data_IF_342948881757
#
_entry.id   IF_342948881757
#
_cell.length_a   1.000
_cell.length_b   1.000
_cell.length_c   1.000
_cell.angle_alpha   90.00
_cell.angle_beta   90.00
_cell.angle_gamma   90.00
#
_symmetry.space_group_name_H-M   'P 1'
#
loop_
_entity.id
_entity.type
_entity.pdbx_description
1 polymer ?
#
# COMPACT_ATOMS: atom_id res chain seq x y z
N UNK A 1 -63.22 -28.83 -8.94
CA UNK A 1 -61.86 -29.65 -8.05
C UNK A 1 -61.28 -30.96 -8.93
N UNK A 2 -60.22 -29.95 -9.45
CA UNK A 2 -59.43 -31.04 -10.38
C UNK A 2 -58.31 -30.15 -10.53
N UNK A 3 -56.80 -30.82 -10.02
CA UNK A 3 -55.74 -29.94 -10.17
C UNK A 3 -54.84 -30.44 -11.24
N UNK A 4 -54.24 -30.53 -12.23
CA UNK A 4 -53.34 -30.56 -13.58
C UNK A 4 -52.43 -29.97 -13.88
N UNK A 5 -51.52 -29.91 -13.10
CA UNK A 5 -49.88 -29.22 -12.81
C UNK A 5 -49.12 -30.60 -13.91
N UNK A 6 -48.89 -30.21 -15.36
CA UNK A 6 -48.42 -30.53 -16.24
C UNK A 6 -46.64 -30.17 -16.19
N UNK A 7 -46.25 -30.87 -15.39
CA UNK A 7 -45.18 -31.50 -16.16
C UNK A 7 -43.67 -30.60 -17.43
N UNK A 8 -44.09 -29.18 -17.43
CA UNK A 8 -42.93 -28.69 -18.41
C UNK A 8 -41.85 -27.57 -18.24
N UNK A 9 -42.39 -26.83 -16.97
CA UNK A 9 -41.75 -25.99 -16.46
C UNK A 9 -40.52 -26.13 -15.35
N UNK A 10 -39.75 -27.20 -15.03
CA UNK A 10 -39.04 -27.79 -14.05
C UNK A 10 -37.44 -27.65 -14.98
N UNK A 11 -37.59 -27.47 -16.20
CA UNK A 11 -36.31 -27.44 -17.31
C UNK A 11 -35.85 -26.24 -17.69
N UNK A 12 -36.36 -24.72 -17.58
CA UNK A 12 -36.21 -23.91 -17.81
C UNK A 12 -35.37 -23.42 -16.43
N UNK A 13 -35.96 -23.31 -15.71
CA UNK A 13 -35.34 -23.01 -14.28
C UNK A 13 -34.12 -23.70 -13.45
N UNK A 14 -33.89 -24.88 -14.24
CA UNK A 14 -32.99 -25.73 -13.98
C UNK A 14 -31.27 -25.07 -14.57
N UNK A 15 -32.17 -24.98 -16.02
CA UNK A 15 -30.65 -24.41 -16.81
C UNK A 15 -30.23 -22.95 -16.03
N UNK A 16 -30.97 -22.22 -15.01
CA UNK A 16 -30.45 -21.15 -15.17
C UNK A 16 -29.52 -21.07 -13.81
N UNK A 17 -29.63 -22.55 -13.59
CA UNK A 17 -28.90 -22.06 -12.04
C UNK A 17 -27.58 -22.72 -11.67
N UNK A 18 -26.77 -23.40 -12.86
CA UNK A 18 -25.96 -23.96 -13.05
C UNK A 18 -25.23 -23.53 -13.98
N UNK A 19 -24.55 -22.19 -13.99
CA UNK A 19 -23.53 -21.44 -14.43
C UNK A 19 -23.02 -20.17 -13.55
N UNK A 20 -22.86 -19.97 -12.51
CA UNK A 20 -22.21 -19.20 -11.71
C UNK A 20 -21.46 -19.78 -10.68
N UNK A 21 -20.57 -20.75 -11.29
CA UNK A 21 -19.12 -21.00 -10.58
C UNK A 21 -18.10 -20.82 -11.39
N UNK A 22 -17.03 -20.06 -11.24
CA UNK A 22 -15.66 -19.94 -11.53
C UNK A 22 -15.34 -19.58 -12.44
N UNK A 23 -15.35 -18.53 -13.70
CA UNK A 23 -14.67 -17.86 -13.77
C UNK A 23 -14.59 -16.14 -13.07
N UNK A 24 -13.28 -16.05 -12.32
CA UNK A 24 -11.98 -16.05 -12.70
C UNK A 24 -11.77 -15.12 -14.06
N UNK A 25 -12.25 -14.23 -13.44
CA UNK A 25 -11.86 -12.44 -14.00
C UNK A 25 -10.30 -12.67 -13.97
N UNK A 26 -9.55 -12.47 -14.38
CA UNK A 26 -8.13 -12.18 -14.00
C UNK A 26 -7.78 -10.87 -13.95
N UNK A 27 -7.06 -10.59 -12.49
CA UNK A 27 -6.98 -8.64 -12.37
C UNK A 27 -6.00 -8.14 -13.06
N UNK A 28 -6.75 -7.78 -13.99
CA UNK A 28 -5.89 -7.35 -15.26
C UNK A 28 -6.89 -6.82 -16.20
N UNK A 29 -7.28 -5.48 -16.51
CA UNK A 29 -7.90 -4.38 -17.03
C UNK A 29 -9.05 -3.29 -16.61
N UNK A 30 -8.00 -2.43 -16.41
CA UNK A 30 -8.03 -0.74 -17.09
C UNK A 30 -9.78 -0.53 -17.63
N UNK A 31 -10.64 -0.05 -17.23
CA UNK A 31 -10.71 0.94 -17.09
C UNK A 31 -11.23 1.50 -15.98
N UNK A 32 -10.85 3.04 -15.43
CA UNK A 32 -11.14 4.36 -15.34
C UNK A 32 -9.31 4.72 -15.37
N UNK A 33 -9.47 5.83 -16.90
CA UNK A 33 -8.65 6.79 -16.25
C UNK A 33 -9.68 8.15 -16.80
N UNK A 34 -10.47 8.29 -15.49
CA UNK A 34 -11.02 9.61 -15.32
C UNK A 34 -10.08 10.00 -14.96
N UNK A 35 -9.20 11.40 -15.31
CA UNK A 35 -8.15 12.09 -14.89
C UNK A 35 -9.38 13.08 -13.55
N UNK A 36 -10.01 12.30 -12.57
CA UNK A 36 -10.36 12.72 -11.13
C UNK A 36 -9.51 14.17 -10.52
N UNK A 37 -10.05 15.47 -11.07
CA UNK A 37 -9.59 16.29 -10.05
C UNK A 37 -9.41 15.97 -8.97
N UNK A 38 -8.53 15.83 -8.30
CA UNK A 38 -8.26 14.41 -6.84
C UNK A 38 -9.39 15.44 -5.94
N UNK A 39 -9.94 14.26 -4.69
CA UNK A 39 -10.70 14.85 -4.07
C UNK A 39 -10.17 15.85 -3.55
N UNK A 40 -8.69 16.23 -3.37
CA UNK A 40 -8.15 17.07 -2.82
C UNK A 40 -8.71 19.00 -3.33
N UNK A 41 -8.74 18.89 -4.51
CA UNK A 41 -8.67 20.15 -5.41
C UNK A 41 -10.40 20.29 -5.50
N UNK A 42 -11.32 19.41 -5.84
CA UNK A 42 -12.49 19.13 -5.37
C UNK A 42 -13.17 20.47 -4.02
N UNK A 43 -12.95 19.64 -2.95
CA UNK A 43 -12.99 20.03 -1.55
C UNK A 43 -12.41 21.44 -2.15
N UNK A 44 -11.48 22.11 -2.39
CA UNK A 44 -11.12 23.72 -2.15
C UNK A 44 -11.92 24.44 -3.60
N UNK A 45 -12.37 23.55 -4.55
CA UNK A 45 -13.06 24.42 -5.72
C UNK A 45 -14.71 24.45 -4.78
N UNK A 46 -14.93 23.48 -4.06
CA UNK A 46 -16.37 23.49 -3.59
C UNK A 46 -16.58 24.90 -2.17
N UNK A 47 -15.61 25.15 -1.48
CA UNK A 47 -15.69 25.67 0.00
C UNK A 47 -15.52 26.85 -0.38
N UNK A 48 -14.51 27.89 -1.12
CA UNK A 48 -14.63 29.05 -0.89
C UNK A 48 -14.97 29.74 -2.32
N UNK A 49 -15.76 30.39 -2.73
CA UNK A 49 -15.96 30.80 -4.72
C UNK A 49 -15.21 31.91 -4.29
N UNK A 50 -13.85 32.41 -3.65
CA UNK A 50 -13.66 33.73 -3.70
C UNK A 50 -12.16 33.00 -3.55
N UNK A 51 -11.37 31.68 -3.73
CA UNK A 51 -9.92 31.35 -3.80
C UNK A 51 -10.33 31.35 -5.45
N UNK A 52 -9.37 32.14 -6.11
CA UNK A 52 -8.98 31.86 -7.84
C UNK A 52 -8.46 30.72 -7.85
N UNK A 53 -8.69 30.08 -9.11
CA UNK A 53 -8.48 28.37 -9.60
C UNK A 53 -7.11 28.52 -9.23
N UNK A 54 -6.07 29.33 -9.91
CA UNK A 54 -4.78 29.95 -9.45
C UNK A 54 -4.07 29.52 -8.30
N UNK A 55 -4.53 29.89 -7.42
CA UNK A 55 -4.38 29.93 -5.75
C UNK A 55 -4.87 28.06 -5.40
N UNK A 56 -6.36 27.25 -5.69
CA UNK A 56 -6.65 26.45 -5.16
C UNK A 56 -5.23 25.49 -6.01
N UNK A 57 -5.06 25.75 -7.46
CA UNK A 57 -3.63 24.95 -7.73
C UNK A 57 -2.57 24.96 -7.46
N UNK A 58 -1.92 25.99 -6.84
CA UNK A 58 -0.87 26.32 -5.87
C UNK A 58 -0.75 25.83 -4.78
N UNK A 59 -1.93 25.83 -3.94
CA UNK A 59 -2.22 25.13 -2.79
C UNK A 59 -1.63 23.26 -3.06
N UNK A 60 -3.10 22.62 -4.09
CA UNK A 60 -2.60 21.18 -4.32
C UNK A 60 -1.20 21.04 -4.51
N UNK A 61 -0.98 21.94 -5.64
CA UNK A 61 0.96 21.63 -5.89
C UNK A 61 1.85 21.31 -5.11
N UNK A 62 1.79 22.35 -3.88
CA UNK A 62 2.45 22.13 -2.70
C UNK A 62 2.42 20.82 -1.70
N UNK A 63 0.82 20.70 -1.69
CA UNK A 63 0.61 19.95 -0.60
C UNK A 63 0.78 18.15 -1.57
N UNK A 64 1.07 17.95 -2.78
CA UNK A 64 1.62 17.20 -3.66
C UNK A 64 2.94 16.95 -3.31
N UNK A 65 3.55 17.88 -3.56
CA UNK A 65 4.88 17.86 -2.99
C UNK A 65 5.81 17.76 -2.33
N UNK A 66 4.86 18.06 -0.54
CA UNK A 66 5.26 17.69 0.52
C UNK A 66 5.04 16.23 0.80
N UNK A 67 3.44 15.79 0.05
CA UNK A 67 3.22 14.09 0.31
C UNK A 67 4.55 13.41 0.01
N UNK A 68 4.77 13.52 -1.50
CA UNK A 68 5.74 12.88 -2.55
C UNK A 68 6.72 12.96 -1.30
N UNK A 69 7.90 13.74 -0.59
CA UNK A 69 8.60 13.79 0.46
C UNK A 69 8.88 12.70 1.06
N UNK A 70 7.36 13.42 2.48
CA UNK A 70 7.25 11.82 3.34
C UNK A 70 7.26 10.82 3.31
N UNK A 71 6.74 10.32 1.83
CA UNK A 71 6.74 8.86 0.99
C UNK A 71 8.09 8.80 0.87
N UNK A 72 8.74 9.38 0.35
CA UNK A 72 9.94 9.25 0.10
C UNK A 72 10.96 8.92 1.60
N UNK A 73 10.60 9.64 2.17
CA UNK A 73 11.38 9.82 3.61
C UNK A 73 11.02 8.48 3.91
N UNK A 74 9.87 7.95 4.24
CA UNK A 74 9.39 6.83 4.87
C UNK A 74 10.01 5.82 4.16
N UNK A 75 10.28 5.82 2.34
CA UNK A 75 10.89 4.86 2.10
C UNK A 75 12.48 4.86 2.08
N UNK A 76 13.18 5.42 2.87
CA UNK A 76 14.49 5.45 2.54
C UNK A 76 14.95 5.54 4.28
N UNK A 77 13.89 5.65 4.89
CA UNK A 77 14.02 4.77 6.80
C UNK A 77 13.91 3.48 6.52
N UNK A 78 12.40 2.63 6.02
CA UNK A 78 12.66 1.23 5.52
C UNK A 78 13.80 0.95 5.10
N UNK A 79 14.83 1.49 4.00
CA UNK A 79 15.95 0.62 3.55
C UNK A 79 17.11 0.95 4.79
N UNK A 80 16.71 1.86 5.04
CA UNK A 80 17.64 2.01 6.59
C UNK A 80 17.99 1.31 7.89
N UNK A 81 16.41 0.86 8.36
CA UNK A 81 16.47 -0.04 9.15
C UNK A 81 16.33 -1.61 8.83
N UNK A 82 16.57 -1.42 7.34
CA UNK A 82 16.53 -3.49 6.55
C UNK A 82 17.92 -3.85 6.31
N UNK A 83 18.92 -2.51 6.44
CA UNK A 83 20.71 -2.36 5.96
C UNK A 83 20.88 -3.03 7.79
N UNK A 84 20.73 -1.73 8.44
CA UNK A 84 20.76 -2.35 10.08
C UNK A 84 20.24 -3.26 10.65
N UNK A 85 19.48 -4.77 10.06
CA UNK A 85 18.74 -5.42 10.49
C UNK A 85 20.32 -6.59 10.40
N UNK A 86 20.44 -5.97 8.80
CA UNK A 86 21.42 -6.71 7.79
C UNK A 86 23.09 -7.01 8.69
N UNK A 87 23.28 -5.19 9.23
CA UNK A 87 24.08 -5.13 9.61
C UNK A 87 24.35 -5.59 11.14
N UNK A 88 23.46 -6.17 11.72
CA UNK A 88 23.50 -6.91 12.78
C UNK A 88 24.06 -8.24 12.59
N UNK A 89 24.04 -9.15 11.66
CA UNK A 89 24.35 -10.31 10.85
C UNK A 89 25.40 -10.30 10.54
N UNK A 90 25.92 -9.06 10.30
CA UNK A 90 27.61 -9.45 9.79
C UNK A 90 28.23 -9.52 10.35
N UNK A 91 28.81 -10.41 11.22
CA UNK A 91 29.96 -11.03 12.39
C UNK A 91 31.02 -11.20 11.40
N UNK A 92 31.49 -10.77 10.12
CA UNK A 92 32.52 -11.44 9.62
C UNK A 92 34.03 -10.69 10.31
N UNK A 93 34.71 -11.34 11.27
CA UNK A 93 36.04 -10.77 11.54
C UNK A 93 36.59 -10.03 10.81
N UNK A 94 36.96 -8.51 10.68
CA UNK A 94 37.75 -7.72 10.12
C UNK A 94 39.06 -7.49 10.61
N UNK A 95 39.49 -8.37 11.97
CA UNK A 95 40.94 -8.56 12.30
C UNK A 95 41.25 -9.93 13.21
N UNK A 96 41.82 -10.59 13.18
CA UNK A 96 42.25 -11.58 13.52
C UNK A 96 41.99 -11.58 15.16
N UNK A 97 41.97 -10.54 15.83
CA UNK A 97 42.01 -10.57 16.91
C UNK A 97 40.16 -10.55 17.77
N UNK A 98 39.47 -10.40 16.05
CA UNK A 98 38.24 -10.85 16.56
C UNK A 98 37.08 -12.26 17.05
N UNK A 99 38.13 -12.89 17.46
CA UNK A 99 37.76 -14.21 18.17
C UNK A 99 36.83 -14.12 19.37
N UNK A 100 37.50 -13.20 19.80
CA UNK A 100 36.43 -13.05 21.17
C UNK A 100 35.13 -11.93 21.26
N UNK A 101 35.10 -11.66 19.85
CA UNK A 101 33.81 -11.10 19.84
C UNK A 101 32.64 -12.37 19.91
N UNK A 102 33.12 -13.22 18.85
CA UNK A 102 32.02 -14.48 19.12
C UNK A 102 31.76 -15.18 20.63
N UNK A 103 32.43 -14.90 21.20
CA UNK A 103 32.61 -15.46 22.76
C UNK A 103 31.44 -14.71 23.56
N UNK A 104 31.38 -13.34 23.28
CA UNK A 104 30.74 -12.40 23.78
C UNK A 104 29.40 -12.02 23.72
N UNK A 105 28.68 -13.00 22.81
CA UNK A 105 27.57 -13.00 21.68
C UNK A 105 26.40 -13.17 22.91
N UNK A 106 25.24 -12.15 23.28
CA UNK A 106 24.42 -12.06 23.71
C UNK A 106 23.33 -12.34 23.00
N UNK A 107 22.68 -13.60 22.78
CA UNK A 107 21.35 -14.01 21.81
C UNK A 107 20.48 -13.79 22.67
N UNK A 108 20.10 -13.59 23.41
CA UNK A 108 19.03 -12.66 24.27
C UNK A 108 18.39 -11.33 23.85
N UNK A 109 19.82 -10.90 23.71
CA UNK A 109 20.17 -9.33 23.78
C UNK A 109 19.64 -9.33 21.80
N UNK A 110 20.30 -10.15 20.98
CA UNK A 110 20.32 -10.19 19.72
C UNK A 110 18.54 -10.24 19.16
N UNK A 111 18.30 -11.22 19.93
CA UNK A 111 16.90 -11.20 19.67
C UNK A 111 16.14 -10.41 20.09
N UNK A 112 16.15 -10.08 20.91
CA UNK A 112 15.28 -8.50 21.36
C UNK A 112 15.43 -7.75 20.42
N UNK A 113 16.28 -7.15 20.04
CA UNK A 113 17.04 -6.11 19.04
C UNK A 113 15.95 -6.57 17.67
N UNK A 114 16.30 -7.53 17.11
CA UNK A 114 15.83 -8.22 16.00
C UNK A 114 14.41 -8.17 15.67
N UNK A 115 13.53 -8.61 16.65
CA UNK A 115 12.11 -8.65 16.95
C UNK A 115 11.41 -6.43 16.92
N UNK A 116 12.53 -6.46 17.79
CA UNK A 116 12.01 -4.60 17.56
C UNK A 116 12.08 -4.38 16.19
N UNK A 117 13.28 -4.04 15.78
CA UNK A 117 13.50 -3.62 14.63
C UNK A 117 12.36 -4.36 13.16
N UNK A 118 12.19 -6.04 13.49
CA UNK A 118 11.17 -6.08 12.34
C UNK A 118 9.75 -5.67 12.83
N UNK A 119 9.30 -5.04 13.75
CA UNK A 119 8.05 -4.31 14.17
C UNK A 119 8.24 -3.28 13.88
N UNK A 120 9.16 -2.75 14.00
CA UNK A 120 9.76 -0.68 13.49
C UNK A 120 9.35 -1.08 11.55
N UNK A 121 9.79 -1.75 11.41
CA UNK A 121 10.24 -1.78 10.05
C UNK A 121 8.32 -2.19 9.08
N UNK A 122 8.00 -3.50 10.04
CA UNK A 122 6.21 -3.41 9.67
C UNK A 122 5.52 -2.28 9.90
N UNK A 123 6.00 -1.45 10.70
CA UNK A 123 4.73 -0.50 10.92
C UNK A 123 5.13 0.76 9.90
N UNK A 124 6.17 0.85 9.59
CA UNK A 124 6.89 1.73 8.15
C UNK A 124 6.10 1.50 7.20
N UNK A 125 6.15 -0.10 6.91
CA UNK A 125 5.34 -0.80 5.74
C UNK A 125 4.31 -0.01 5.56
N UNK A 126 3.33 -0.38 6.52
CA UNK A 126 2.08 -0.17 6.78
C UNK A 126 1.65 1.49 6.43
N UNK A 127 2.46 1.97 7.19
CA UNK A 127 2.27 3.62 7.22
C UNK A 127 2.34 4.38 5.77
N UNK A 128 3.37 4.00 4.87
CA UNK A 128 3.50 3.78 3.68
C UNK A 128 2.78 3.17 2.95
N UNK A 129 2.19 2.43 3.04
CA UNK A 129 1.30 1.82 2.17
C UNK A 129 -0.55 2.60 2.39
N UNK A 130 -0.51 3.06 3.40
CA UNK A 130 -1.52 3.56 3.70
C UNK A 130 -1.46 5.15 3.17
N UNK A 131 -0.74 5.74 3.14
CA UNK A 131 0.21 7.09 2.47
C UNK A 131 0.44 6.90 1.42
N UNK A 132 0.32 6.16 0.60
CA UNK A 132 0.54 5.66 -0.91
C UNK A 132 -1.41 5.82 -1.49
N UNK A 133 -1.69 4.97 -0.67
CA UNK A 133 -3.32 4.41 -1.26
C UNK A 133 -4.30 6.27 -0.90
N UNK A 134 -3.60 6.84 0.36
CA UNK A 134 -4.23 8.19 0.77
C UNK A 134 -3.82 9.53 -0.25
N UNK A 135 -2.42 9.21 -1.06
CA UNK A 135 -2.12 9.88 -1.85
C UNK A 135 -2.70 9.70 -3.34
N UNK A 136 -3.07 8.79 -3.19
CA UNK A 136 -3.87 8.22 -4.73
C UNK A 136 -5.31 8.63 -5.07
N UNK A 137 -5.47 8.63 -3.62
CA UNK A 137 -7.18 9.25 -3.51
C UNK A 137 -6.90 10.90 -3.39
N UNK A 138 -5.92 11.29 -3.18
CA UNK A 138 -6.32 13.02 -3.17
C UNK A 138 -5.95 13.36 -4.16
N UNK A 139 -4.57 12.72 -4.99
CA UNK A 139 -4.07 13.72 -6.12
C UNK A 139 -4.88 12.64 -7.62
N UNK A 140 -5.49 11.48 -7.71
CA UNK A 140 -5.86 11.03 -8.82
C UNK A 140 -4.70 10.57 -9.34
N UNK A 141 -3.61 10.05 -8.84
CA UNK A 141 -1.84 10.04 -9.76
C UNK A 141 -1.41 8.69 -8.72
N UNK A 142 -1.00 7.67 -9.63
CA UNK A 142 0.16 6.84 -8.54
C UNK A 142 1.28 7.00 -8.40
N UNK A 143 1.81 6.49 -7.27
CA UNK A 143 3.48 7.18 -7.38
C UNK A 143 4.10 6.28 -7.86
N UNK A 144 5.04 6.36 -8.71
CA UNK A 144 6.45 5.31 -8.93
C UNK A 144 7.00 5.88 -8.05
N UNK A 145 7.53 5.10 -7.07
CA UNK A 145 8.72 4.86 -6.16
C UNK A 145 9.89 4.60 -7.15
N UNK A 146 11.27 5.03 -7.23
CA UNK A 146 12.23 4.25 -7.95
C UNK A 146 13.24 3.83 -6.91
N UNK A 147 13.36 2.73 -7.36
CA UNK A 147 13.81 2.08 -6.08
C UNK A 147 15.41 1.50 -6.64
#
# INVERSE_FOLDING_TARGET
MSFVISGTRQLIIFLLRLARKNTCVPFSMIEIAIMSEGAFLDSLKRNNAKIREDRAAAIAEDAELMYKREVEDLAILVRKLKREQENMLDMSPTDADSLVLAADFDSREYVRKDIELGTKIRNLEIKMEIAQRRYEYLFGRSLELNN
#
